data_IF_923120898053
#
_entry.id   IF_923120898053
#
_cell.length_a   1.000
_cell.length_b   1.000
_cell.length_c   1.000
_cell.angle_alpha   90.00
_cell.angle_beta   90.00
_cell.angle_gamma   90.00
#
_symmetry.space_group_name_H-M   'P 1'
#
loop_
_entity.id
_entity.type
_entity.pdbx_description
1 polymer ?
#
# COMPACT_ATOMS: atom_id res chain seq x y z
N UNK A 1 1.63 65.36 17.11
CA UNK A 1 -0.24 64.25 17.15
C UNK A 1 0.05 63.92 15.87
N UNK A 2 -0.22 62.25 15.86
CA UNK A 2 -0.53 61.58 14.77
C UNK A 2 0.85 60.39 14.63
N UNK A 3 1.19 58.95 14.91
CA UNK A 3 1.87 58.44 14.12
C UNK A 3 0.59 57.08 13.84
N UNK A 4 0.32 56.63 13.14
CA UNK A 4 -0.54 55.78 12.44
C UNK A 4 -0.10 54.72 11.98
N UNK A 5 -0.10 53.73 13.43
CA UNK A 5 0.73 52.05 13.14
C UNK A 5 -0.25 51.33 12.83
N UNK A 6 -0.02 51.15 11.57
CA UNK A 6 -0.51 49.82 10.66
C UNK A 6 -0.62 48.47 10.81
N UNK A 7 -1.38 48.56 11.71
CA UNK A 7 -1.35 46.34 12.18
C UNK A 7 -1.54 45.54 10.48
N UNK A 8 -0.24 45.54 9.91
CA UNK A 8 -0.04 43.98 9.12
C UNK A 8 -0.69 42.67 9.84
N UNK A 9 -2.03 42.60 9.63
CA UNK A 9 -2.30 41.03 10.13
C UNK A 9 -1.55 39.82 9.01
N UNK A 10 -0.80 39.67 9.59
CA UNK A 10 -0.05 38.55 8.22
C UNK A 10 -1.24 36.83 8.70
N UNK A 11 -2.21 36.92 8.35
CA UNK A 11 -2.72 35.64 8.05
C UNK A 11 -1.89 34.35 7.16
N UNK A 12 -0.96 33.53 8.16
CA UNK A 12 -0.39 32.43 7.56
C UNK A 12 -1.47 31.37 7.39
N UNK A 13 -1.98 31.03 5.79
CA UNK A 13 -2.29 30.42 5.32
C UNK A 13 -1.37 29.21 5.47
N UNK A 14 -1.75 28.22 6.34
CA UNK A 14 -1.04 26.95 7.07
C UNK A 14 -1.65 26.19 5.16
N UNK A 15 -0.50 26.14 4.16
CA UNK A 15 -0.99 25.76 3.07
C UNK A 15 -0.75 24.10 3.40
N UNK A 16 -1.86 22.96 3.81
CA UNK A 16 -1.86 21.72 3.84
C UNK A 16 -1.44 21.22 2.70
N UNK A 17 -0.27 21.13 2.47
CA UNK A 17 0.16 20.55 1.43
C UNK A 17 -0.21 18.84 1.42
N UNK A 18 -0.80 18.61 0.74
CA UNK A 18 -1.79 17.06 0.49
C UNK A 18 -0.87 16.81 0.25
N UNK A 19 0.16 15.58 1.36
CA UNK A 19 0.90 14.65 0.36
C UNK A 19 0.25 13.49 -0.15
N UNK A 20 0.72 12.99 -1.26
CA UNK A 20 -0.22 12.68 -2.13
C UNK A 20 -0.39 11.48 -2.63
N UNK A 21 0.22 10.44 -0.98
CA UNK A 21 -0.19 8.71 -0.67
C UNK A 21 -2.02 9.05 -0.89
N UNK A 22 -2.55 10.49 -0.10
CA UNK A 22 -3.53 10.69 -0.09
C UNK A 22 -4.86 9.89 -0.94
N UNK A 23 -4.20 9.71 -2.13
CA UNK A 23 -5.15 9.53 -3.41
C UNK A 23 -5.01 8.06 -4.04
N UNK A 24 -3.47 7.63 -3.53
CA UNK A 24 -3.59 5.86 -3.42
C UNK A 24 -4.69 5.27 -2.57
N UNK A 25 -4.50 5.65 -1.31
CA UNK A 25 -5.53 5.36 -0.18
C UNK A 25 -7.07 5.33 -1.12
N UNK A 26 -7.26 6.69 -1.37
CA UNK A 26 -8.71 6.91 -1.43
C UNK A 26 -8.95 5.53 -2.90
N UNK A 27 -8.12 5.81 -4.12
CA UNK A 27 -8.04 4.82 -5.33
C UNK A 27 -8.47 3.49 -4.57
N UNK A 28 -7.78 2.87 -3.63
CA UNK A 28 -8.05 1.22 -2.75
C UNK A 28 -8.96 1.05 -2.20
N UNK A 29 -9.65 1.91 -1.51
CA UNK A 29 -10.67 2.40 -0.71
C UNK A 29 -11.78 2.13 -1.51
N UNK A 30 -11.67 3.39 -2.57
CA UNK A 30 -13.20 2.92 -3.38
C UNK A 30 -13.23 2.07 -4.67
N UNK A 31 -12.03 1.15 -4.34
CA UNK A 31 -11.94 0.13 -5.29
C UNK A 31 -12.82 -1.03 -4.65
N UNK A 32 -12.00 -1.62 -3.10
CA UNK A 32 -13.16 -2.11 -2.19
C UNK A 32 -14.39 -1.92 -1.87
N UNK A 33 -14.46 -0.68 -1.94
CA UNK A 33 -16.16 -0.36 -1.75
C UNK A 33 -16.92 -0.72 -2.33
N UNK A 34 -16.57 -1.11 -3.85
CA UNK A 34 -17.44 -1.69 -4.82
C UNK A 34 -17.29 -3.77 -4.78
N UNK A 35 -16.38 -4.15 -4.01
CA UNK A 35 -16.59 -5.39 -3.61
C UNK A 35 -16.89 -6.30 -2.22
N UNK A 36 -17.30 -4.87 -1.58
CA UNK A 36 -18.36 -5.56 -0.23
C UNK A 36 -19.49 -5.86 -0.20
N UNK A 37 -19.85 -7.15 0.26
CA UNK A 37 -20.95 -7.77 0.26
C UNK A 37 -22.02 -6.66 1.12
N UNK A 38 -23.49 -6.90 0.68
CA UNK A 38 -24.61 -5.55 0.76
C UNK A 38 -24.57 -5.94 2.57
N UNK A 39 -24.56 -6.37 3.13
CA UNK A 39 -24.64 -6.74 4.38
C UNK A 39 -23.61 -5.96 5.35
N UNK A 40 -22.43 -6.31 4.97
CA UNK A 40 -20.63 -5.66 5.12
C UNK A 40 -21.26 -4.40 5.09
N UNK A 41 -21.39 -3.98 3.57
CA UNK A 41 -21.66 -2.60 3.58
C UNK A 41 -22.24 -1.24 4.41
N UNK A 42 -23.66 -1.63 4.80
CA UNK A 42 -24.00 -1.23 5.85
C UNK A 42 -23.93 -1.38 7.04
N UNK A 43 -22.93 -2.43 7.91
CA UNK A 43 -22.00 -2.33 8.75
C UNK A 43 -20.92 -1.19 8.96
N UNK A 44 -20.28 -1.20 7.97
CA UNK A 44 -19.04 -0.26 7.40
C UNK A 44 -20.11 0.84 7.44
N UNK A 45 -21.05 1.31 6.69
CA UNK A 45 -21.72 2.75 6.81
C UNK A 45 -21.76 3.11 8.24
N UNK A 46 -22.94 2.19 9.18
CA UNK A 46 -22.96 2.34 10.60
C UNK A 46 -21.00 3.25 11.06
N UNK A 47 -20.45 2.57 11.01
CA UNK A 47 -18.79 2.78 11.68
C UNK A 47 -18.37 4.00 10.55
N UNK A 48 -18.60 4.77 10.09
CA UNK A 48 -18.36 5.66 9.21
C UNK A 48 -18.91 6.99 9.34
N UNK A 49 -18.30 8.28 9.48
CA UNK A 49 -18.51 9.99 9.68
C UNK A 49 -19.32 10.18 8.63
N UNK A 50 -20.40 10.61 9.28
CA UNK A 50 -21.83 10.94 8.33
C UNK A 50 -20.95 11.97 7.07
N UNK A 51 -19.68 12.59 7.51
CA UNK A 51 -19.05 13.58 6.57
C UNK A 51 -18.44 12.55 5.39
N UNK A 52 -18.62 11.43 5.40
CA UNK A 52 -17.97 10.28 4.33
C UNK A 52 -18.86 9.55 3.44
N UNK A 53 -20.18 10.08 4.12
CA UNK A 53 -21.77 9.73 2.58
C UNK A 53 -21.44 8.46 2.55
N UNK A 54 -21.42 7.48 3.31
CA UNK A 54 -21.45 6.24 3.18
C UNK A 54 -20.47 5.73 2.78
N UNK A 55 -19.29 5.98 1.83
CA UNK A 55 -18.08 5.69 1.13
C UNK A 55 -16.71 5.63 2.20
N UNK A 56 -16.25 4.29 1.88
CA UNK A 56 -14.41 4.33 2.56
C UNK A 56 -13.62 5.59 1.97
N UNK A 57 -13.45 5.84 1.01
CA UNK A 57 -12.46 7.08 0.31
C UNK A 57 -12.26 8.12 0.85
N UNK A 58 -13.25 8.44 1.98
CA UNK A 58 -12.68 9.54 2.29
C UNK A 58 -12.26 9.82 3.96
N UNK A 59 -12.26 8.45 4.29
CA UNK A 59 -11.69 7.95 5.45
C UNK A 59 -10.22 7.01 5.51
N UNK A 60 -9.86 7.17 4.30
CA UNK A 60 -8.28 6.14 3.96
C UNK A 60 -7.21 6.35 3.70
N UNK A 61 -7.44 7.76 3.90
CA UNK A 61 -5.55 8.68 4.37
C UNK A 61 -5.93 9.27 5.80
N UNK A 62 -6.79 9.25 6.84
CA UNK A 62 -6.78 9.94 7.87
C UNK A 62 -5.66 9.84 8.75
N UNK A 63 -5.39 8.22 8.65
CA UNK A 63 -4.06 7.74 9.66
C UNK A 63 -2.73 8.62 9.39
N UNK A 64 -2.84 8.84 8.03
CA UNK A 64 -1.69 9.89 7.73
C UNK A 64 -1.43 11.31 8.32
N UNK A 65 -2.93 11.89 8.38
CA UNK A 65 -2.83 12.91 8.65
C UNK A 65 -3.13 13.32 10.57
N UNK A 66 -3.44 12.39 10.98
CA UNK A 66 -3.30 12.34 12.54
C UNK A 66 -1.80 11.78 13.12
N UNK A 67 -1.28 11.09 12.83
CA UNK A 67 0.19 10.72 13.23
C UNK A 67 1.23 11.78 13.69
N UNK A 68 0.50 12.95 13.16
CA UNK A 68 1.77 14.03 13.72
C UNK A 68 0.60 14.23 14.67
N UNK A 69 -0.33 14.28 15.02
CA UNK A 69 -1.32 15.07 16.33
C UNK A 69 -0.80 14.07 17.83
N UNK A 70 -0.85 15.23 18.90
CA UNK A 70 -0.16 14.16 19.93
C UNK A 70 -0.82 13.33 20.46
N UNK A 71 -2.34 13.35 20.41
CA UNK A 71 -2.71 11.88 20.65
C UNK A 71 -2.78 10.60 19.98
N UNK A 72 -2.17 10.82 18.51
CA UNK A 72 -1.81 9.18 17.41
C UNK A 72 -0.29 9.56 17.04
N UNK A 73 0.69 10.18 18.05
CA UNK A 73 1.73 9.95 17.88
C UNK A 73 2.27 8.72 17.93
N UNK A 74 1.88 7.79 18.50
CA UNK A 74 2.03 7.09 19.02
C UNK A 74 2.22 5.80 17.13
N UNK A 75 1.22 6.04 16.35
CA UNK A 75 0.84 5.09 14.96
C UNK A 75 1.95 5.57 14.19
N UNK A 76 3.08 6.77 14.10
CA UNK A 76 3.99 6.99 13.17
C UNK A 76 4.69 5.44 12.64
N UNK A 77 5.07 5.01 13.49
CA UNK A 77 5.21 3.54 13.17
C UNK A 77 4.80 2.55 12.79
N UNK A 78 3.56 2.68 12.86
CA UNK A 78 2.29 1.69 12.31
C UNK A 78 2.63 1.71 10.71
N UNK A 79 2.91 2.98 10.22
CA UNK A 79 3.09 2.60 8.56
C UNK A 79 3.64 1.67 8.29
N UNK A 80 4.77 1.41 8.29
CA UNK A 80 5.76 0.76 7.42
C UNK A 80 6.44 -0.18 8.86
N UNK A 81 7.49 -1.24 7.99
CA UNK A 81 8.00 -2.43 8.90
C UNK A 81 9.59 -2.29 8.22
N UNK A 82 10.42 -2.56 9.00
CA UNK A 82 11.78 -2.44 8.58
C UNK A 82 12.86 -3.89 8.77
N UNK A 83 13.05 -4.77 8.33
CA UNK A 83 13.84 -6.06 8.81
C UNK A 83 15.34 -5.73 8.54
N UNK A 84 15.54 -5.90 9.82
CA UNK A 84 17.44 -6.07 9.58
C UNK A 84 18.12 -7.26 8.56
N UNK A 85 18.98 -6.59 8.08
CA UNK A 85 19.63 -7.26 6.56
C UNK A 85 18.68 -7.32 5.27
N UNK A 86 17.59 -6.78 5.21
CA UNK A 86 16.85 -6.14 4.14
C UNK A 86 17.84 -4.76 3.63
N UNK A 87 18.22 -5.72 2.23
CA UNK A 87 18.88 -4.63 1.16
C UNK A 87 18.75 -4.73 0.11
N UNK A 88 17.63 -4.39 -0.72
CA UNK A 88 17.23 -3.99 -1.73
C UNK A 88 18.60 -3.68 -2.84
N UNK A 89 19.14 -3.79 -4.31
CA UNK A 89 18.24 -4.76 -4.97
C UNK A 89 18.86 -6.07 -4.35
N UNK A 90 20.29 -6.18 -4.11
CA UNK A 90 20.43 -7.62 -4.05
C UNK A 90 20.00 -8.37 -3.00
N UNK A 91 19.11 -8.35 -1.89
CA UNK A 91 18.73 -8.53 -0.82
C UNK A 91 16.90 -8.63 -0.46
N UNK A 92 15.77 -9.03 -0.67
CA UNK A 92 14.74 -8.58 -0.43
C UNK A 92 14.23 -9.65 1.17
N UNK A 93 14.14 -9.26 2.31
CA UNK A 93 14.07 -9.61 3.54
C UNK A 93 12.92 -9.22 4.28
N UNK A 94 11.52 -9.96 4.51
CA UNK A 94 10.64 -9.12 5.48
C UNK A 94 10.52 -10.51 6.67
N UNK A 95 10.52 -10.09 7.89
CA UNK A 95 10.69 -11.17 8.91
C UNK A 95 9.25 -10.27 10.05
N UNK A 96 8.22 -11.14 9.71
CA UNK A 96 7.18 -11.10 11.02
C UNK A 96 8.13 -11.33 12.97
N UNK A 97 7.91 -10.16 13.61
CA UNK A 97 8.04 -10.24 15.15
C UNK A 97 6.62 -9.51 16.00
N UNK A 98 5.98 -10.92 16.40
CA UNK A 98 5.13 -10.63 17.33
C UNK A 98 5.58 -9.39 18.57
N UNK A 99 4.18 -8.49 18.22
CA UNK A 99 4.76 -7.33 19.76
C UNK A 99 5.07 -6.33 19.43
N UNK A 100 6.42 -6.29 17.99
CA UNK A 100 6.56 -4.90 17.76
C UNK A 100 5.74 -3.70 16.97
N UNK A 101 5.87 -2.63 17.21
CA UNK A 101 5.05 -1.60 16.77
C UNK A 101 5.60 -1.22 15.25
N UNK A 102 5.23 -2.33 14.46
CA UNK A 102 5.03 -2.31 12.85
C UNK A 102 3.64 -2.69 12.42
N UNK A 103 3.80 -1.77 11.14
CA UNK A 103 2.60 -2.38 9.98
C UNK A 103 1.80 -3.61 10.18
N UNK A 104 2.25 -4.97 9.81
CA UNK A 104 1.89 -6.40 10.30
C UNK A 104 1.22 -5.98 11.48
N UNK A 105 2.12 -5.60 12.81
CA UNK A 105 1.11 -6.02 14.19
C UNK A 105 0.15 -5.22 13.99
N UNK A 106 0.06 -4.07 13.71
CA UNK A 106 -0.98 -2.95 13.47
C UNK A 106 -2.43 -3.26 12.91
N UNK A 107 -2.06 -4.30 11.76
CA UNK A 107 -3.10 -4.76 10.94
C UNK A 107 -3.47 -5.71 11.97
N UNK A 108 -3.35 -6.47 12.28
CA UNK A 108 -3.30 -7.61 13.50
C UNK A 108 -4.34 -7.11 14.65
N UNK A 109 -3.69 -5.85 15.13
CA UNK A 109 -4.36 -5.42 16.02
C UNK A 109 -5.62 -4.61 15.88
N UNK A 110 -5.62 -3.92 14.94
CA UNK A 110 -6.84 -3.24 14.30
C UNK A 110 -8.03 -4.05 13.71
N UNK A 111 -7.79 -4.95 12.72
CA UNK A 111 -8.44 -6.42 12.27
C UNK A 111 -9.88 -6.73 13.75
N UNK A 112 -8.44 -7.09 15.24
CA UNK A 112 -8.96 -7.68 16.52
C UNK A 112 -10.21 -6.47 17.09
N UNK A 113 -9.89 -5.37 16.95
CA UNK A 113 -10.23 -3.80 17.45
C UNK A 113 -11.32 -3.78 16.62
N UNK A 114 -11.64 -4.28 15.28
CA UNK A 114 -12.70 -3.84 14.65
C UNK A 114 -13.53 -4.95 14.73
N UNK A 115 -13.90 -6.14 15.22
CA UNK A 115 -13.92 -7.71 15.02
C UNK A 115 -15.42 -7.17 16.10
N UNK A 116 -16.63 -7.44 15.36
CA UNK A 116 -17.94 -7.35 16.08
C UNK A 116 -17.97 -7.97 17.38
N UNK A 117 -17.28 -9.16 18.07
CA UNK A 117 -16.78 -10.15 19.02
C UNK A 117 -16.34 -9.55 20.02
N UNK A 118 -15.67 -7.95 19.89
CA UNK A 118 -14.43 -7.59 20.68
C UNK A 118 -15.30 -6.59 21.35
N UNK A 119 -15.05 -6.45 22.98
CA UNK A 119 -15.77 -5.74 23.96
C UNK A 119 -15.42 -4.43 23.78
N UNK A 120 -15.54 -3.85 23.02
CA UNK A 120 -15.33 -2.22 22.37
C UNK A 120 -16.39 -1.91 21.68
N UNK A 121 -16.86 -0.72 22.53
CA UNK A 121 -18.14 0.59 21.78
C UNK A 121 -17.45 0.99 20.24
N UNK A 122 -18.71 1.59 20.12
CA UNK A 122 -18.65 2.35 18.67
C UNK A 122 -17.31 3.13 18.13
N UNK A 123 -16.69 3.98 19.16
CA UNK A 123 -15.98 4.92 18.84
C UNK A 123 -14.55 3.92 18.80
N UNK A 124 -13.81 3.29 19.58
CA UNK A 124 -12.86 2.31 19.19
C UNK A 124 -12.68 1.57 18.01
N UNK A 125 -14.17 1.21 17.50
CA UNK A 125 -14.21 0.28 16.29
C UNK A 125 -14.22 0.87 14.85
N UNK A 126 -14.98 1.92 15.36
CA UNK A 126 -14.96 3.41 14.03
C UNK A 126 -13.28 3.57 13.68
N UNK A 127 -12.89 4.10 15.00
CA UNK A 127 -11.25 4.40 14.75
C UNK A 127 -11.05 3.08 13.81
N UNK A 128 -10.66 2.05 14.16
CA UNK A 128 -9.89 0.44 14.24
C UNK A 128 -10.40 0.42 12.83
N UNK A 129 -11.62 0.67 12.02
CA UNK A 129 -12.14 0.66 10.36
C UNK A 129 -11.04 1.60 9.57
N UNK A 130 -10.72 3.23 10.49
CA UNK A 130 -10.03 3.41 9.64
C UNK A 130 -8.79 3.80 9.53
N UNK A 131 -7.95 2.97 10.65
CA UNK A 131 -6.39 2.34 10.35
C UNK A 131 -6.43 1.50 9.93
N UNK A 132 -7.29 0.43 9.57
CA UNK A 132 -7.18 -1.11 8.99
C UNK A 132 -6.89 -0.85 7.53
N UNK A 133 -8.34 0.22 7.22
CA UNK A 133 -8.14 0.68 5.89
C UNK A 133 -6.99 1.21 5.42
N UNK A 134 -6.55 2.18 6.20
CA UNK A 134 -5.26 2.59 5.85
C UNK A 134 -3.71 1.72 5.81
N UNK A 135 -3.81 0.96 6.91
CA UNK A 135 -2.84 -0.15 6.82
C UNK A 135 -2.98 -1.38 5.77
N UNK A 136 -3.95 -1.74 5.50
CA UNK A 136 -3.90 -2.10 4.29
C UNK A 136 -3.57 -1.82 3.30
N UNK A 137 -3.63 -0.34 2.83
CA UNK A 137 -2.94 0.21 1.67
C UNK A 137 -1.63 0.51 2.03
N UNK A 138 -1.09 0.73 3.38
CA UNK A 138 0.68 1.08 3.28
C UNK A 138 1.04 -0.11 2.92
N UNK A 139 0.75 -1.33 3.53
CA UNK A 139 1.43 -2.93 3.26
C UNK A 139 1.40 -3.23 2.26
N UNK A 140 0.81 -2.60 0.68
CA UNK A 140 0.97 -2.56 -0.56
C UNK A 140 1.74 -1.74 -1.47
N UNK A 141 2.48 -0.63 -0.43
CA UNK A 141 2.87 0.00 -1.19
C UNK A 141 4.97 -0.44 -0.64
N UNK A 142 5.60 -0.66 -2.03
CA UNK A 142 6.57 -1.74 -1.50
C UNK A 142 7.68 -1.16 -0.65
N UNK A 143 8.21 0.16 -0.71
CA UNK A 143 9.07 1.08 0.24
C UNK A 143 8.29 1.08 1.66
N UNK A 144 7.12 1.00 1.97
CA UNK A 144 6.42 0.92 3.42
C UNK A 144 7.36 -0.56 4.09
N UNK A 145 8.16 -1.78 3.33
CA UNK A 145 8.36 -2.41 3.54
C UNK A 145 9.94 -2.67 3.26
N UNK A 146 10.86 -1.99 3.78
CA UNK A 146 11.88 -1.76 3.84
C UNK A 146 12.66 -0.96 4.20
N UNK A 147 13.80 -1.31 5.09
CA UNK A 147 14.42 -0.55 5.37
C UNK A 147 15.63 0.62 4.78
N UNK A 148 15.48 0.27 3.72
CA UNK A 148 16.94 0.91 2.71
C UNK A 148 16.55 2.79 2.72
N UNK A 149 17.69 3.13 3.16
CA UNK A 149 17.40 5.04 2.89
C UNK A 149 16.41 5.54 3.24
N UNK A 150 15.46 4.76 4.95
CA UNK A 150 14.54 5.24 5.41
C UNK A 150 13.06 5.14 4.34
N UNK A 151 12.90 3.23 4.06
CA UNK A 151 12.33 2.88 2.50
C UNK A 151 12.08 4.27 1.59
N UNK A 152 13.27 4.70 1.03
CA UNK A 152 13.59 5.58 -0.33
C UNK A 152 13.31 7.24 0.05
N UNK A 153 12.63 7.36 1.30
CA UNK A 153 12.59 8.79 1.65
C UNK A 153 13.94 9.37 1.15
N UNK A 154 14.95 8.87 1.97
CA UNK A 154 16.27 9.24 1.21
C UNK A 154 17.09 9.02 0.33
N UNK A 155 16.09 8.36 -0.70
CA UNK A 155 16.68 8.12 -1.98
C UNK A 155 16.25 9.15 -2.95
N UNK A 156 17.29 10.32 -3.41
CA UNK A 156 17.03 11.07 -4.34
C UNK A 156 16.87 10.65 -5.83
N UNK A 157 15.48 11.43 -6.63
CA UNK A 157 15.49 10.89 -7.90
C UNK A 157 14.93 12.36 -8.43
N UNK A 158 14.64 12.59 -9.25
CA UNK A 158 14.18 13.82 -10.39
C UNK A 158 12.54 13.17 -10.86
N UNK A 159 11.77 13.69 -11.20
CA UNK A 159 10.04 13.44 -11.59
C UNK A 159 9.71 14.01 -12.01
N UNK A 160 9.44 14.47 -13.37
CA UNK A 160 9.41 15.15 -14.14
C UNK A 160 9.59 16.57 -14.41
N UNK A 161 11.20 16.75 -14.34
CA UNK A 161 11.45 17.93 -13.84
C UNK A 161 11.95 18.15 -12.59
N UNK A 162 11.14 18.14 -11.50
CA UNK A 162 11.29 18.14 -10.62
C UNK A 162 12.13 17.03 -9.38
N UNK A 163 12.66 17.69 -8.36
CA UNK A 163 13.65 17.18 -8.03
C UNK A 163 12.45 16.42 -6.22
N UNK A 164 12.86 15.82 -6.28
CA UNK A 164 11.81 14.85 -5.08
C UNK A 164 12.79 13.22 -4.31
N UNK A 165 11.87 12.24 -3.66
CA UNK A 165 12.24 11.33 -3.03
C UNK A 165 11.82 10.01 -3.82
N UNK A 166 12.76 8.82 -3.76
CA UNK A 166 11.82 7.65 -4.75
C UNK A 166 10.32 6.87 -3.68
N UNK A 167 10.65 7.45 -2.30
CA UNK A 167 9.43 7.00 -1.89
C UNK A 167 8.10 7.71 -2.53
N UNK A 168 8.28 9.17 -2.60
CA UNK A 168 7.33 10.03 -2.93
C UNK A 168 6.91 9.63 -4.66
N UNK A 169 8.00 8.98 -5.53
CA UNK A 169 7.70 8.24 -6.47
C UNK A 169 6.87 7.51 -6.44
N UNK A 170 6.97 6.42 -5.54
CA UNK A 170 6.44 5.46 -5.27
C UNK A 170 4.52 5.55 -5.25
N UNK A 171 4.57 6.12 -3.77
CA UNK A 171 3.24 7.10 -3.20
C UNK A 171 2.29 7.57 -3.77
N UNK A 172 2.54 8.43 -4.59
CA UNK A 172 2.06 8.99 -5.38
C UNK A 172 2.23 10.03 -6.89
N UNK A 173 3.45 10.05 -7.11
CA UNK A 173 3.86 10.85 -8.63
C UNK A 173 3.60 9.59 -9.77
N UNK A 174 3.59 8.85 -9.50
CA UNK A 174 3.40 7.12 -10.56
C UNK A 174 1.94 7.52 -10.85
N UNK A 175 1.45 7.05 -9.63
CA UNK A 175 -0.15 7.50 -9.85
C UNK A 175 -0.54 8.78 -10.60
N UNK A 176 -0.71 9.73 -10.64
CA UNK A 176 -1.06 11.21 -10.62
C UNK A 176 -0.63 11.08 -12.31
N UNK A 177 0.55 10.94 -12.68
CA UNK A 177 1.24 10.55 -14.05
C UNK A 177 0.00 9.53 -15.00
N UNK A 178 -0.05 8.49 -14.13
CA UNK A 178 -0.63 7.30 -15.19
C UNK A 178 -2.47 8.08 -14.75
N UNK A 179 -2.88 8.50 -13.93
CA UNK A 179 -4.21 9.31 -14.14
C UNK A 179 -4.08 9.74 -14.94
N UNK A 180 -2.99 10.73 -15.59
CA UNK A 180 -3.34 12.14 -16.27
C UNK A 180 -3.01 11.38 -17.45
N UNK A 181 -2.12 10.34 -18.25
CA UNK A 181 -1.33 10.06 -19.54
C UNK A 181 -2.79 9.44 -19.74
N UNK A 182 -3.68 8.50 -19.36
CA UNK A 182 -5.09 7.89 -19.50
C UNK A 182 -6.11 8.62 -20.02
N UNK A 183 -5.67 10.09 -19.76
CA UNK A 183 -6.20 10.64 -21.30
C UNK A 183 -7.46 11.50 -20.36
N UNK A 184 -7.35 11.83 -18.88
CA UNK A 184 -8.17 12.69 -18.05
C UNK A 184 -7.01 14.31 -18.15
N UNK A 185 -7.69 15.16 -18.53
CA UNK A 185 -7.34 16.62 -18.65
C UNK A 185 -7.40 17.13 -16.57
N UNK A 186 -6.56 16.85 -16.25
CA UNK A 186 -6.04 17.27 -14.97
C UNK A 186 -5.30 18.10 -15.13
N UNK A 187 -5.48 19.48 -14.12
CA UNK A 187 -4.12 20.29 -14.04
C UNK A 187 -4.34 20.73 -12.84
N UNK A 188 -3.06 20.54 -12.23
CA UNK A 188 -2.08 20.82 -10.87
C UNK A 188 -2.23 22.25 -10.98
N UNK A 189 -3.13 23.12 -11.30
CA UNK A 189 -3.05 24.56 -10.90
C UNK A 189 -3.15 25.38 -9.57
N UNK A 190 -4.65 24.76 -8.89
CA UNK A 190 -4.56 25.27 -7.86
C UNK A 190 -5.51 24.57 -6.56
N UNK A 191 -4.25 24.38 -5.35
CA UNK A 191 -4.96 23.92 -4.50
C UNK A 191 -6.01 23.84 -2.92
N UNK A 192 -6.78 25.20 -3.95
CA UNK A 192 -7.78 25.59 -3.02
C UNK A 192 -8.94 25.00 -3.63
N UNK A 193 -8.72 24.22 -4.61
CA UNK A 193 -10.42 23.29 -5.28
C UNK A 193 -10.45 22.31 -4.60
N UNK A 194 -9.53 21.13 -4.15
CA UNK A 194 -9.41 20.14 -3.83
C UNK A 194 -11.12 19.76 -2.61
N UNK A 195 -11.53 21.11 -1.89
CA UNK A 195 -12.61 21.05 -1.21
C UNK A 195 -13.71 21.24 -1.66
N UNK A 196 -13.71 21.83 -2.79
CA UNK A 196 -15.35 22.32 -3.65
C UNK A 196 -15.51 22.19 -4.57
N UNK A 197 -14.64 20.98 -5.71
CA UNK A 197 -15.68 20.39 -6.96
C UNK A 197 -15.97 18.79 -6.75
N UNK A 198 -17.11 18.78 -5.61
CA UNK A 198 -18.03 17.95 -6.37
C UNK A 198 -18.64 18.29 -7.74
N UNK A 199 -17.31 17.62 -8.76
CA UNK A 199 -17.93 17.09 -9.85
C UNK A 199 -19.20 16.41 -9.63
N UNK A 200 -20.59 16.88 -10.19
CA UNK A 200 -22.06 16.25 -10.12
C UNK A 200 -21.79 14.59 -10.45
N UNK A 201 -20.39 14.08 -10.90
CA UNK A 201 -20.25 12.70 -11.29
C UNK A 201 -19.29 11.68 -10.03
N UNK A 202 -18.57 12.66 -8.86
CA UNK A 202 -17.80 11.73 -8.20
C UNK A 202 -16.12 12.56 -7.81
N UNK A 203 -15.06 11.21 -7.53
CA UNK A 203 -14.18 11.77 -7.14
C UNK A 203 -13.17 11.51 -8.61
N UNK A 204 -12.34 12.63 -8.60
CA UNK A 204 -11.34 13.10 -10.04
C UNK A 204 -10.65 11.47 -10.38
N UNK A 205 -10.76 11.06 -9.72
CA UNK A 205 -9.83 9.26 -10.09
C UNK A 205 -10.70 8.47 -10.45
N UNK A 206 -12.02 8.55 -10.24
CA UNK A 206 -12.77 7.41 -10.54
C UNK A 206 -12.70 6.50 -11.85
N UNK A 207 -12.67 7.38 -13.14
CA UNK A 207 -12.24 6.75 -14.18
C UNK A 207 -11.11 6.08 -13.84
N UNK A 208 -9.54 6.25 -13.66
CA UNK A 208 -8.88 5.47 -13.09
C UNK A 208 -9.17 4.14 -12.34
N UNK A 209 -10.25 4.60 -11.38
CA UNK A 209 -10.97 3.16 -10.90
C UNK A 209 -11.93 2.26 -11.84
N UNK A 210 -12.29 2.55 -12.36
CA UNK A 210 -12.63 2.28 -13.43
C UNK A 210 -12.38 1.28 -14.52
N UNK A 211 -11.22 2.15 -14.41
CA UNK A 211 -9.99 1.27 -16.10
C UNK A 211 -8.99 -0.09 -14.53
N UNK A 212 -8.86 0.46 -13.50
CA UNK A 212 -8.29 -0.75 -12.97
C UNK A 212 -9.15 -1.55 -12.91
N UNK A 213 -10.56 -1.77 -12.74
CA UNK A 213 -11.74 -2.76 -12.31
C UNK A 213 -11.76 -3.59 -13.70
N UNK A 214 -12.05 -2.70 -14.69
CA UNK A 214 -11.75 -3.08 -16.28
C UNK A 214 -10.55 -4.22 -16.39
N UNK A 215 -9.21 -3.84 -16.04
CA UNK A 215 -8.30 -4.60 -16.38
C UNK A 215 -8.47 -6.14 -15.10
N UNK A 216 -8.90 -5.81 -14.15
CA UNK A 216 -9.38 -7.02 -12.88
C UNK A 216 -10.15 -8.57 -13.83
N UNK A 217 -11.31 -7.97 -14.30
CA UNK A 217 -12.42 -8.31 -15.52
C UNK A 217 -11.79 -9.03 -16.71
N UNK A 218 -10.87 -8.69 -17.34
CA UNK A 218 -10.18 -8.56 -18.57
C UNK A 218 -9.15 -9.82 -17.96
N UNK A 219 -7.61 -8.75 -17.81
CA UNK A 219 -6.75 -9.37 -18.11
C UNK A 219 -5.99 -10.23 -17.00
N UNK A 220 -6.57 -9.83 -15.44
CA UNK A 220 -6.11 -10.53 -14.06
C UNK A 220 -7.54 -11.63 -13.98
N UNK A 221 -8.39 -11.58 -14.88
CA UNK A 221 -9.64 -12.54 -14.47
C UNK A 221 -9.11 -13.68 -13.57
N UNK A 222 -8.24 -14.41 -14.24
CA UNK A 222 -7.89 -15.65 -13.35
C UNK A 222 -6.96 -14.96 -12.03
N UNK A 223 -6.34 -14.56 -11.94
CA UNK A 223 -5.51 -13.86 -10.76
C UNK A 223 -6.47 -13.55 -9.59
N UNK A 224 -7.67 -12.68 -9.47
CA UNK A 224 -7.94 -11.58 -8.97
C UNK A 224 -8.54 -12.62 -7.28
N UNK A 225 -8.99 -14.21 -7.85
CA UNK A 225 -9.73 -15.16 -6.73
C UNK A 225 -8.87 -15.24 -6.10
N UNK A 226 -7.19 -15.62 -6.04
CA UNK A 226 -6.23 -15.79 -5.25
C UNK A 226 -5.39 -15.09 -4.29
N UNK A 227 -5.64 -13.20 -4.91
CA UNK A 227 -5.21 -12.44 -4.36
C UNK A 227 -5.53 -11.83 -2.74
N UNK A 228 -6.69 -12.31 -2.64
CA UNK A 228 -7.29 -12.52 -0.87
C UNK A 228 -6.31 -13.64 -0.07
N UNK A 229 -5.97 -14.70 -1.25
CA UNK A 229 -6.06 -16.00 -0.04
C UNK A 229 -4.74 -15.76 0.69
N UNK A 230 -4.53 -16.35 1.74
CA UNK A 230 -3.17 -16.95 2.69
C UNK A 230 -2.72 -17.77 2.42
N UNK A 231 -1.35 -17.54 2.15
CA UNK A 231 -0.88 -18.79 1.49
C UNK A 231 -0.11 -19.59 2.71
N UNK A 232 -0.85 -20.09 3.24
CA UNK A 232 0.33 -20.38 4.75
C UNK A 232 0.99 -21.40 4.27
N UNK A 233 1.03 -22.14 3.59
CA UNK A 233 1.91 -23.48 2.59
C UNK A 233 3.00 -23.12 2.76
N UNK A 234 3.62 -21.50 2.18
CA UNK A 234 4.66 -21.12 1.69
C UNK A 234 5.52 -20.57 3.53
N UNK A 235 5.90 -21.78 3.32
CA UNK A 235 7.31 -22.23 3.93
C UNK A 235 8.45 -21.20 3.63
N UNK A 236 8.52 -19.92 4.25
CA UNK A 236 9.62 -19.08 4.29
C UNK A 236 10.85 -19.60 5.24
N UNK A 237 11.60 -20.40 4.57
CA UNK A 237 13.37 -20.79 4.88
C UNK A 237 13.54 -19.63 5.93
N UNK A 238 13.28 -19.73 7.61
CA UNK A 238 13.90 -18.93 8.10
C UNK A 238 15.62 -19.38 8.39
N UNK A 239 16.61 -18.93 7.48
CA UNK A 239 17.79 -19.66 7.65
C UNK A 239 18.39 -18.67 9.13
N UNK A 240 18.53 -19.87 9.50
CA UNK A 240 19.41 -19.78 10.98
C UNK A 240 21.10 -20.24 9.81
N UNK A 241 21.62 -19.32 10.58
CA UNK A 241 23.64 -19.69 9.74
C UNK A 241 23.60 -18.88 8.79
N UNK A 242 24.41 -18.10 8.73
CA UNK A 242 25.71 -17.77 7.68
C UNK A 242 27.14 -18.51 8.37
N UNK A 243 27.04 -19.58 7.71
CA UNK A 243 28.61 -19.96 7.80
C UNK A 243 28.48 -21.09 6.93
N UNK A 244 29.60 -20.70 6.14
CA UNK A 244 29.54 -21.91 4.39
C UNK A 244 29.58 -21.93 3.37
N UNK A 245 30.42 -22.10 2.59
CA UNK A 245 29.96 -21.88 0.99
C UNK A 245 30.16 -20.82 -0.28
N UNK A 246 30.56 -20.25 0.01
CA UNK A 246 31.91 -20.19 -0.93
C UNK A 246 32.15 -21.26 -1.30
N UNK A 247 31.39 -21.74 -2.39
CA UNK A 247 32.18 -22.94 -3.62
C UNK A 247 31.05 -23.10 -4.77
N UNK A 248 31.81 -23.13 -6.09
CA UNK A 248 31.56 -23.40 -7.30
C UNK A 248 30.23 -23.43 -7.65
N UNK A 249 30.29 -22.24 -9.04
CA UNK A 249 29.66 -22.59 -10.18
C UNK A 249 28.62 -23.82 -10.52
N UNK A 250 28.07 -23.69 -11.13
CA UNK A 250 28.17 -23.96 -12.60
C UNK A 250 26.53 -23.50 -13.41
N UNK A 251 26.93 -23.25 -14.44
CA UNK A 251 25.77 -22.60 -15.67
C UNK A 251 25.14 -23.61 -15.93
N UNK A 252 23.62 -23.61 -16.70
CA UNK A 252 23.71 -24.05 -18.24
C UNK A 252 21.75 -23.36 -18.98
N UNK A 253 21.64 -22.84 -19.77
CA UNK A 253 20.42 -22.56 -20.16
C UNK A 253 20.13 -23.52 -21.11
N UNK A 254 18.99 -24.50 -21.09
CA UNK A 254 18.55 -24.93 -22.29
C UNK A 254 16.90 -24.35 -22.51
N UNK A 255 16.25 -24.24 -23.68
CA UNK A 255 15.31 -24.11 -24.26
C UNK A 255 14.49 -25.43 -24.58
N UNK A 256 12.96 -25.13 -24.15
CA UNK A 256 12.24 -25.49 -25.14
C UNK A 256 10.78 -25.82 -24.05
N UNK A 257 9.80 -24.98 -23.35
CA UNK A 257 7.75 -25.17 -24.71
C UNK A 257 7.97 -24.12 -23.47
N UNK A 258 6.67 -23.28 -24.37
CA UNK A 258 5.71 -22.80 -24.28
C UNK A 258 4.42 -23.13 -23.01
N UNK A 259 4.98 -22.34 -21.70
CA UNK A 259 3.80 -22.47 -20.96
C UNK A 259 4.29 -21.63 -19.78
N UNK A 260 4.26 -20.05 -19.69
CA UNK A 260 4.94 -19.39 -18.63
C UNK A 260 4.09 -19.33 -17.14
N UNK A 261 3.93 -21.17 -16.77
CA UNK A 261 3.14 -21.20 -15.27
C UNK A 261 4.75 -21.22 -14.39
N UNK A 262 5.04 -19.90 -13.54
CA UNK A 262 5.76 -20.46 -12.38
C UNK A 262 5.44 -21.49 -11.56
N UNK A 263 5.91 -22.66 -11.82
CA UNK A 263 6.25 -24.07 -11.15
C UNK A 263 7.34 -24.16 -10.15
N UNK A 264 7.73 -23.72 -9.29
CA UNK A 264 8.62 -24.11 -8.69
C UNK A 264 8.65 -25.56 -8.04
N UNK A 265 9.91 -26.27 -8.70
CA UNK A 265 9.91 -27.63 -7.93
C UNK A 265 10.79 -27.55 -7.11
N UNK A 266 10.82 -27.97 -5.64
CA UNK A 266 11.38 -28.02 -5.38
C UNK A 266 11.08 -29.66 -4.20
N UNK A 267 12.12 -30.79 -3.93
CA UNK A 267 12.10 -31.32 -3.50
C UNK A 267 13.48 -31.33 -2.83
N UNK A 268 13.46 -31.46 -1.35
CA UNK A 268 14.29 -31.40 -0.55
C UNK A 268 13.79 -31.81 1.21
N UNK A 269 14.06 -32.84 1.78
CA UNK A 269 13.61 -33.15 2.97
C UNK A 269 13.12 -32.33 4.29
N UNK A 270 12.26 -32.53 4.59
CA UNK A 270 11.17 -32.33 5.81
C UNK A 270 11.71 -32.65 6.60
N UNK A 271 11.93 -31.32 8.12
CA UNK A 271 11.96 -31.63 9.24
C UNK A 271 10.55 -30.25 9.71
N UNK A 272 9.72 -31.32 10.31
CA UNK A 272 8.33 -30.56 10.08
C UNK A 272 8.25 -29.57 11.82
N UNK A 273 8.35 -28.61 12.00
CA UNK A 273 7.72 -27.46 13.10
C UNK A 273 6.41 -27.42 12.71
N UNK A 274 6.00 -28.16 13.77
CA UNK A 274 3.97 -27.94 13.47
C UNK A 274 4.26 -26.47 14.86
N UNK A 275 3.49 -25.27 13.47
CA UNK A 275 2.20 -24.60 14.08
C UNK A 275 0.96 -25.20 14.22
N UNK A 276 0.72 -25.44 15.10
CA UNK A 276 -0.29 -25.98 15.81
C UNK A 276 -1.46 -24.76 15.17
N UNK A 277 -2.18 -25.80 14.16
CA UNK A 277 -3.52 -24.96 13.56
C UNK A 277 -4.03 -24.28 14.19
N UNK A 278 -3.94 -22.85 14.62
CA UNK A 278 -4.54 -21.78 14.92
C UNK A 278 -5.26 -21.06 14.01
N UNK A 279 -6.93 -21.05 13.88
CA UNK A 279 -7.68 -20.26 13.34
C UNK A 279 -7.90 -19.51 12.01
N UNK A 280 -7.85 -20.17 11.02
CA UNK A 280 -8.16 -19.16 10.10
C UNK A 280 -7.79 -17.47 9.48
N UNK A 281 -7.18 -17.00 9.85
CA UNK A 281 -6.86 -15.70 9.99
C UNK A 281 -6.87 -14.97 9.49
N UNK A 282 -8.22 -13.59 9.84
CA UNK A 282 -8.73 -12.73 9.03
C UNK A 282 -7.91 -11.91 8.13
N UNK A 283 -6.86 -11.70 8.66
CA UNK A 283 -5.81 -11.12 7.97
C UNK A 283 -4.63 -12.32 7.89
N UNK A 284 -3.53 -11.81 6.88
CA UNK A 284 -2.78 -12.91 7.40
C UNK A 284 -1.40 -11.67 6.34
N UNK A 285 -1.27 -10.26 6.53
CA UNK A 285 -0.07 -8.82 6.76
C UNK A 285 1.45 -9.79 6.48
N UNK A 286 1.46 -11.01 6.94
CA UNK A 286 2.99 -11.45 7.05
C UNK A 286 3.50 -12.01 5.76
N UNK A 287 2.16 -12.81 5.32
CA UNK A 287 2.26 -13.70 3.85
C UNK A 287 2.12 -12.57 2.86
N UNK A 288 1.45 -11.30 2.76
CA UNK A 288 1.44 -10.96 2.07
C UNK A 288 2.82 -9.88 1.72
N UNK A 289 3.26 -9.29 2.60
CA UNK A 289 3.96 -8.88 3.03
C UNK A 289 5.60 -9.30 2.18
N UNK A 290 5.60 -10.83 1.92
CA UNK A 290 7.01 -11.16 1.52
C UNK A 290 6.91 -10.88 0.03
N UNK A 291 5.62 -11.23 -0.97
CA UNK A 291 6.34 -10.74 -2.59
C UNK A 291 6.03 -9.48 -2.52
N UNK A 292 5.39 -8.85 -1.79
CA UNK A 292 5.40 -7.02 -2.28
C UNK A 292 6.53 -6.50 -1.53
N UNK A 293 7.46 -7.08 -0.60
CA UNK A 293 9.04 -6.39 -0.32
C UNK A 293 9.57 -7.08 -1.58
N UNK A 294 9.70 -8.12 -1.73
CA UNK A 294 10.24 -8.71 -3.17
C UNK A 294 10.25 -8.01 -3.70
N UNK A 295 9.42 -6.72 -4.46
CA UNK A 295 8.93 -5.92 -5.41
C UNK A 295 10.14 -4.69 -5.16
N UNK A 296 10.73 -4.37 -4.14
CA UNK A 296 12.17 -3.78 -4.04
C UNK A 296 13.22 -3.79 -4.82
N UNK A 297 13.48 -5.88 -4.47
CA UNK A 297 14.93 -6.19 -5.46
C UNK A 297 14.01 -6.27 -6.95
N UNK A 298 13.21 -6.24 -7.45
CA UNK A 298 12.92 -6.54 -8.76
C UNK A 298 12.18 -5.83 -9.27
N UNK A 299 11.93 -4.66 -9.01
CA UNK A 299 11.52 -3.36 -9.36
C UNK A 299 11.24 -1.70 -8.97
N UNK A 300 11.43 -1.57 -7.94
CA UNK A 300 11.72 -0.49 -6.72
C UNK A 300 13.19 0.38 -7.11
N UNK A 301 13.85 -0.70 -6.63
CA UNK A 301 15.48 -0.69 -6.18
C UNK A 301 16.65 -0.83 -8.03
N UNK A 302 15.66 -1.88 -8.78
CA UNK A 302 16.16 -2.11 -9.46
C UNK A 302 16.81 -0.89 -10.98
N UNK A 303 17.70 -0.87 -11.35
CA UNK A 303 18.08 0.06 -12.37
C UNK A 303 18.10 1.32 -11.94
N UNK A 304 17.62 1.62 -10.86
CA UNK A 304 17.44 2.70 -9.59
C UNK A 304 18.47 3.97 -9.66
N UNK A 305 18.69 4.70 -10.07
CA UNK A 305 20.44 5.73 -9.96
C UNK A 305 19.67 7.04 -9.59
N UNK A 306 20.69 7.26 -8.63
CA UNK A 306 20.33 8.76 -7.86
C UNK A 306 20.34 9.95 -8.54
N UNK A 307 19.34 10.70 -8.09
CA UNK A 307 19.15 12.27 -8.90
C UNK A 307 19.14 11.99 -10.19
N UNK A 308 18.53 10.98 -11.11
CA UNK A 308 18.14 10.80 -12.74
C UNK A 308 16.95 11.28 -12.56
N UNK A 309 16.27 11.15 -13.84
CA UNK A 309 15.06 11.64 -14.31
C UNK A 309 14.38 9.81 -14.35
N UNK A 310 13.44 9.92 -13.69
CA UNK A 310 12.75 8.52 -13.46
C UNK A 310 11.49 8.44 -13.56
N UNK A 311 10.56 9.48 -14.65
CA UNK A 311 8.85 9.70 -15.24
C UNK A 311 9.29 9.64 -16.83
N UNK A 312 10.53 9.17 -17.00
CA UNK A 312 11.26 8.54 -18.61
C UNK A 312 12.01 7.62 -18.68
N UNK A 313 12.33 7.05 -19.90
CA UNK A 313 13.02 5.99 -20.38
C UNK A 313 13.01 4.73 -19.00
N UNK A 314 13.51 3.75 -19.03
CA UNK A 314 13.43 2.18 -19.41
C UNK A 314 13.00 2.04 -18.09
N UNK A 315 13.29 2.42 -16.52
CA UNK A 315 12.79 2.79 -15.44
C UNK A 315 11.07 2.78 -15.38
N UNK A 316 11.01 3.86 -16.15
CA UNK A 316 9.29 4.12 -16.19
C UNK A 316 8.70 3.19 -17.13
N UNK A 317 8.78 3.06 -18.45
CA UNK A 317 8.62 2.10 -19.13
C UNK A 317 8.70 0.83 -18.68
N UNK A 318 9.27 0.20 -17.97
CA UNK A 318 9.13 -1.23 -17.27
C UNK A 318 7.59 -1.35 -16.53
N UNK A 319 7.78 0.25 -15.51
CA UNK A 319 6.41 0.03 -14.80
C UNK A 319 5.12 0.04 -15.58
N UNK A 320 4.93 0.98 -16.45
CA UNK A 320 4.16 0.47 -17.09
C UNK A 320 3.46 0.05 -17.99
N UNK A 321 4.92 -0.72 -18.88
CA UNK A 321 4.32 -1.66 -19.33
C UNK A 321 4.36 -3.08 -18.46
N UNK A 322 4.70 -3.35 -17.47
CA UNK A 322 4.40 -4.41 -16.47
C UNK A 322 2.61 -4.36 -15.59
N UNK A 323 1.93 -2.95 -15.96
CA UNK A 323 0.96 -2.04 -15.31
C UNK A 323 1.32 -2.69 -13.46
N UNK A 324 2.73 -2.38 -13.14
CA UNK A 324 2.75 -2.88 -11.16
C UNK A 324 1.72 -2.13 -10.32
N UNK A 325 1.73 -0.77 -10.75
CA UNK A 325 0.80 0.54 -9.87
C UNK A 325 -0.82 0.07 -9.90
N UNK A 326 -1.27 -0.23 -11.02
CA UNK A 326 -2.77 -0.40 -11.16
C UNK A 326 -2.92 -1.79 -10.47
N UNK A 327 -1.91 -2.77 -10.74
CA UNK A 327 -1.74 -4.56 -9.80
C UNK A 327 -1.99 -4.50 -8.31
N UNK A 328 -1.16 -3.24 -7.80
CA UNK A 328 -0.94 -3.52 -6.40
C UNK A 328 -1.87 -2.38 -5.82
N UNK A 329 -2.92 -1.38 -6.20
CA UNK A 329 -4.12 -1.06 -6.14
C UNK A 329 -4.78 -1.86 -5.82
N UNK A 330 -4.81 -2.56 -7.12
CA UNK A 330 -6.67 -3.83 -7.30
C UNK A 330 -6.15 -4.44 -6.34
N UNK A 331 -5.14 -5.09 -5.95
CA UNK A 331 -4.69 -6.54 -4.81
C UNK A 331 -4.69 -5.72 -3.33
N UNK A 332 -4.47 -4.58 -3.52
CA UNK A 332 -5.04 -3.35 -2.26
C UNK A 332 -6.56 -3.42 -2.04
N UNK A 333 -7.30 -3.43 -3.26
CA UNK A 333 -8.57 -3.18 -3.10
C UNK A 333 -9.50 -4.81 -2.39
N UNK A 334 -9.19 -5.09 -2.86
CA UNK A 334 -9.70 -7.00 -3.11
C UNK A 334 -9.35 -7.12 -1.76
N UNK A 335 -7.79 -7.05 -1.03
CA UNK A 335 -7.63 -7.52 0.47
C UNK A 335 -8.37 -6.80 1.13
N UNK A 336 -8.72 -5.51 1.37
CA UNK A 336 -9.64 -4.72 2.03
C UNK A 336 -11.18 -5.32 2.20
N UNK A 337 -11.35 -5.45 1.09
CA UNK A 337 -12.88 -5.92 0.44
C UNK A 337 -12.68 -7.43 1.82
N UNK A 338 -11.68 -8.04 1.15
CA UNK A 338 -11.74 -9.58 1.56
C UNK A 338 -12.14 -9.38 3.08
N UNK A 339 -10.82 -9.16 3.80
CA UNK A 339 -10.70 -8.58 4.67
C UNK A 339 -12.01 -7.94 5.75
N UNK A 340 -12.55 -7.36 5.33
CA UNK A 340 -13.98 -6.40 5.25
C UNK A 340 -15.02 -7.62 5.76
N UNK A 341 -14.92 -8.14 4.38
CA UNK A 341 -16.25 -9.40 4.50
C UNK A 341 -16.28 -10.14 5.26
N UNK A 342 -15.32 -11.07 5.56
CA UNK A 342 -14.86 -12.02 7.02
C UNK A 342 -14.78 -11.55 8.05
N UNK A 343 -14.68 -9.84 7.97
CA UNK A 343 -14.87 -9.62 9.61
C UNK A 343 -16.10 -9.31 9.69
N UNK A 344 -17.63 -8.47 9.14
CA UNK A 344 -18.10 -8.08 9.42
C UNK A 344 -19.36 -8.66 8.28
N UNK A 345 -19.27 -10.49 8.10
CA UNK A 345 -20.01 -11.22 7.17
C UNK A 345 -21.18 -11.70 7.78
#
# INVERSE_FOLDING_TARGET
MNIFCFFIILFLFINNVLSYGYVGHQITASIAQKFLLPKVREHVRELLPKSANGNLYPIAAWADRVKYQPKYRFTSRMHYVSTPRDNPPDNCLIKYRPGRVDILNAIHNYTNRLDPKSNLDFWPRAEALRFLVHFLGDLHQPLHLTGKRRGGTGASAIFEGHKTSLHYIWDSRLIDKHIRELGYNFTFSDEENFIANNFHDGPFFEPYVKHIVNLMKTIWKQEVTEWAVCNEEMEYIFEKETQELFKSDLMLFEKNNKQTHFGVNLRQKKETYSLKKKQTSVSCPEYWAVPLNRLNCQVVWNDYVPDTELSEGEYYERIKRTRIIEKLLAITGIRIAAVLNSLLG
#
